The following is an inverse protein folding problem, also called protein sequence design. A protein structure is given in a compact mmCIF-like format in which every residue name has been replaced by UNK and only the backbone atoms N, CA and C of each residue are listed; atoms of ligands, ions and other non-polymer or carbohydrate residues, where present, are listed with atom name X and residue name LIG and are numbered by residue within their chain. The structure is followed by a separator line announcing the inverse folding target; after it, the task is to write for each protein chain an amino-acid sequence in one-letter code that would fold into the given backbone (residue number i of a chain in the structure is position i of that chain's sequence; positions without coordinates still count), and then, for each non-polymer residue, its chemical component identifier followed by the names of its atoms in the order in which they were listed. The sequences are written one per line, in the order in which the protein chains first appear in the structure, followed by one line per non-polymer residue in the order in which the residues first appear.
data_IF_446905343373
#
_entry.id   IF_446905343373
#
_cell.length_a   1.000
_cell.length_b   1.000
_cell.length_c   1.000
_cell.angle_alpha   90.00
_cell.angle_beta   90.00
_cell.angle_gamma   90.00
#
_symmetry.space_group_name_H-M   'P 1'
#
loop_
_entity.id
_entity.type
_entity.pdbx_description
1 polymer ?
#
# COMPACT_ATOMS: atom_id res chain seq x y z
N UNK A 1 20.20 -9.40 1.90
CA UNK A 1 19.61 -8.09 1.49
C UNK A 1 19.95 -6.77 1.17
N UNK A 2 19.87 -6.07 0.39
CA UNK A 2 20.69 -4.09 0.07
C UNK A 2 20.15 -3.64 1.34
N UNK A 3 21.04 -2.38 2.04
CA UNK A 3 20.64 -2.06 2.78
C UNK A 3 19.33 -0.93 2.73
N UNK A 4 18.93 -0.93 1.20
CA UNK A 4 17.59 -0.15 1.06
C UNK A 4 16.82 -1.05 0.90
N UNK A 5 16.42 -2.26 0.66
CA UNK A 5 15.54 -3.40 1.10
C UNK A 5 15.16 -3.31 2.75
N UNK A 6 16.36 -3.17 3.21
CA UNK A 6 16.12 -3.62 4.75
C UNK A 6 15.14 -2.53 5.22
N UNK A 7 15.83 -1.19 4.64
CA UNK A 7 15.16 0.15 5.16
C UNK A 7 13.72 0.31 4.58
N UNK A 8 13.37 -0.38 3.59
CA UNK A 8 11.89 -0.25 3.16
C UNK A 8 11.17 -1.17 3.90
N UNK A 9 11.32 -2.37 4.04
CA UNK A 9 10.83 -3.48 4.98
C UNK A 9 10.59 -2.76 6.34
N UNK A 10 11.54 -2.19 7.75
CA UNK A 10 11.23 -1.07 8.53
C UNK A 10 10.51 -0.04 8.24
N UNK A 11 9.77 0.30 7.05
CA UNK A 11 9.18 0.88 6.76
C UNK A 11 7.31 0.82 7.02
N UNK A 12 7.45 -0.60 6.75
CA UNK A 12 5.84 -1.61 6.54
C UNK A 12 6.00 -1.94 7.54
N UNK A 13 7.05 -2.50 8.14
CA UNK A 13 6.74 -3.39 10.04
C UNK A 13 7.45 -2.78 10.86
N UNK A 14 6.58 -2.10 12.08
CA UNK A 14 6.53 -1.61 13.16
C UNK A 14 7.90 -2.53 13.97
N UNK A 15 7.66 -3.70 13.86
CA UNK A 15 8.27 -4.71 15.03
C UNK A 15 9.58 -4.67 14.00
N UNK A 16 9.83 -4.94 13.15
CA UNK A 16 11.31 -5.25 12.12
C UNK A 16 11.89 -3.76 12.44
N UNK A 17 11.15 -2.41 12.46
CA UNK A 17 11.73 -1.29 13.09
C UNK A 17 12.18 -1.80 14.44
N UNK A 18 11.53 -1.79 15.15
CA UNK A 18 12.07 -1.72 16.49
C UNK A 18 13.49 -2.71 17.10
N UNK A 19 13.33 -4.39 15.85
CA UNK A 19 14.41 -4.78 16.10
C UNK A 19 15.97 -4.20 15.29
N UNK A 20 15.67 -3.33 14.26
CA UNK A 20 16.24 -2.80 13.55
C UNK A 20 17.27 -1.86 14.27
N UNK A 21 16.34 -0.99 15.28
CA UNK A 21 16.91 -0.12 16.39
C UNK A 21 18.10 -0.66 17.28
N UNK A 22 17.19 -1.53 17.73
CA UNK A 22 18.39 -2.33 18.56
C UNK A 22 19.93 -2.64 18.75
N UNK A 23 19.54 -3.51 17.07
CA UNK A 23 20.88 -4.11 16.34
C UNK A 23 21.13 -3.45 15.02
N UNK A 24 21.29 -2.53 14.52
CA UNK A 24 21.35 -1.92 13.12
C UNK A 24 22.71 -2.69 12.43
N UNK A 25 23.77 -3.02 13.14
CA UNK A 25 24.87 -3.24 12.90
C UNK A 25 24.93 -5.21 12.03
N UNK A 26 23.48 -5.92 12.74
CA UNK A 26 23.80 -7.06 12.52
C UNK A 26 22.91 -7.29 11.12
N UNK A 27 22.23 -6.07 10.52
CA UNK A 27 21.42 -5.78 9.45
C UNK A 27 22.44 -5.37 8.55
N UNK A 28 23.98 -4.68 8.92
CA UNK A 28 24.73 -4.17 8.37
C UNK A 28 24.11 -2.45 7.32
N UNK A 29 23.64 -2.34 8.24
CA UNK A 29 22.84 -0.91 8.13
C UNK A 29 23.97 0.28 9.40
N UNK A 30 24.49 1.35 8.75
CA UNK A 30 24.90 2.32 9.76
C UNK A 30 24.17 3.55 10.52
N UNK A 31 22.65 3.62 9.99
CA UNK A 31 21.87 4.37 10.57
C UNK A 31 20.88 4.26 9.76
N UNK A 32 19.65 4.41 10.81
CA UNK A 32 18.02 4.13 10.16
C UNK A 32 17.72 5.71 10.69
N UNK A 33 16.94 5.78 9.70
CA UNK A 33 16.65 6.99 9.09
C UNK A 33 15.75 7.55 10.10
N UNK A 34 14.48 8.82 10.84
CA UNK A 34 13.48 8.90 11.63
C UNK A 34 12.79 8.24 11.06
N UNK A 35 11.71 8.08 11.91
CA UNK A 35 10.01 7.52 11.51
C UNK A 35 9.58 8.82 10.87
N UNK A 36 8.61 9.01 9.90
CA UNK A 36 8.28 10.42 9.64
C UNK A 36 7.07 9.98 10.03
N UNK A 37 5.92 11.26 10.35
CA UNK A 37 4.67 11.02 10.96
C UNK A 37 3.90 10.41 9.74
N UNK A 38 3.20 9.69 10.56
CA UNK A 38 1.93 9.10 9.62
C UNK A 38 1.14 10.38 9.40
N UNK A 39 0.40 10.14 8.12
CA UNK A 39 -0.80 10.31 7.28
C UNK A 39 -1.84 10.35 8.54
N UNK A 40 -2.89 11.07 8.79
CA UNK A 40 -4.03 11.59 9.83
C UNK A 40 -4.84 9.74 8.93
N UNK A 41 -5.70 9.75 9.56
CA UNK A 41 -6.82 8.50 9.36
C UNK A 41 -7.37 8.83 8.26
N UNK A 42 -8.14 10.62 8.67
CA UNK A 42 -9.09 10.91 7.72
C UNK A 42 -8.38 11.77 5.98
N UNK A 43 -7.22 11.73 6.03
CA UNK A 43 -6.51 12.00 4.17
C UNK A 43 -6.09 10.94 4.21
N UNK A 44 -5.88 9.67 4.92
CA UNK A 44 -5.83 8.18 4.23
C UNK A 44 -7.14 7.63 3.79
N UNK A 45 -8.17 7.68 4.85
CA UNK A 45 -9.13 7.24 4.65
C UNK A 45 -9.82 8.29 2.73
N UNK A 46 -9.30 9.66 2.50
CA UNK A 46 -10.08 10.30 1.71
C UNK A 46 -9.02 9.48 0.39
N UNK A 47 -7.36 9.30 0.50
CA UNK A 47 -6.92 8.66 -0.67
C UNK A 47 -7.78 7.01 -1.12
N UNK A 48 -7.89 6.29 -0.12
CA UNK A 48 -8.49 4.76 -0.29
C UNK A 48 -9.75 5.04 -1.24
N UNK A 49 -10.46 5.92 -0.48
CA UNK A 49 -12.00 6.23 -0.83
C UNK A 49 -11.91 6.44 -2.72
N UNK A 50 -10.87 7.40 -2.61
CA UNK A 50 -10.41 8.11 -3.89
C UNK A 50 -10.48 6.66 -4.93
N UNK A 51 -9.22 6.17 -4.52
CA UNK A 51 -8.93 4.85 -5.20
C UNK A 51 -10.08 4.20 -5.46
N UNK A 52 -10.81 3.75 -3.97
CA UNK A 52 -12.12 2.61 -5.00
C UNK A 52 -13.21 3.45 -5.43
N UNK A 53 -13.52 4.51 -5.73
CA UNK A 53 -14.59 5.14 -6.47
C UNK A 53 -13.81 5.08 -8.07
N UNK A 54 -12.76 4.91 -8.14
CA UNK A 54 -12.10 5.16 -9.66
C UNK A 54 -12.43 3.38 -10.04
N UNK A 55 -12.32 2.61 -9.03
CA UNK A 55 -12.51 1.28 -9.42
C UNK A 55 -13.55 0.74 -9.76
N UNK A 56 -15.15 1.33 -8.96
CA UNK A 56 -15.92 1.49 -9.07
C UNK A 56 -16.53 2.07 -10.47
N UNK A 57 -16.00 3.24 -10.89
CA UNK A 57 -16.63 3.50 -11.89
C UNK A 57 -15.84 2.88 -13.18
N UNK A 58 -14.88 2.27 -13.10
CA UNK A 58 -14.16 1.24 -13.90
C UNK A 58 -14.67 0.21 -14.73
N UNK A 59 -15.66 -0.42 -13.42
CA UNK A 59 -16.16 -0.82 -13.37
C UNK A 59 -17.62 -1.08 -14.17
N UNK A 60 -18.22 0.01 -13.08
CA UNK A 60 -19.46 0.22 -13.94
C UNK A 60 -19.95 1.01 -15.74
N UNK A 61 -18.67 1.10 -15.87
CA UNK A 61 -18.30 1.81 -17.70
C UNK A 61 -17.72 0.71 -18.61
N UNK A 62 -17.21 -0.67 -17.73
CA UNK A 62 -16.97 -1.47 -18.69
C UNK A 62 -18.19 -3.01 -18.41
N UNK A 63 -18.92 -2.79 -17.36
CA UNK A 63 -19.98 -3.92 -17.84
C UNK A 63 -21.28 -3.79 -18.78
N UNK A 64 -21.38 -4.91 -19.53
CA UNK A 64 -22.94 -4.34 -20.38
C UNK A 64 -24.06 -4.86 -19.41
N UNK A 65 -24.48 -3.70 -18.87
CA UNK A 65 -25.89 -3.97 -17.93
C UNK A 65 -27.21 -4.53 -18.90
N UNK A 66 -27.01 -6.08 -18.10
CA UNK A 66 -28.77 -6.30 -18.90
C UNK A 66 -29.00 -7.74 -17.82
N UNK A 67 -30.76 -8.15 -17.83
CA UNK A 67 -30.67 -8.63 -16.96
C UNK A 67 -30.34 -10.39 -16.63
N UNK A 68 -29.34 -10.77 -17.18
CA UNK A 68 -28.73 -12.17 -16.90
C UNK A 68 -27.27 -11.72 -17.13
N UNK A 69 -26.12 -11.16 -16.66
CA UNK A 69 -24.94 -11.11 -16.66
C UNK A 69 -24.05 -10.58 -15.50
N UNK A 70 -23.17 -11.33 -14.86
CA UNK A 70 -21.97 -11.49 -13.83
C UNK A 70 -20.95 -11.50 -14.21
N UNK A 71 -20.24 -10.90 -15.44
CA UNK A 71 -18.90 -10.86 -15.69
C UNK A 71 -18.48 -9.67 -16.42
N UNK A 72 -17.63 -9.53 -15.11
CA UNK A 72 -16.72 -7.82 -15.25
C UNK A 72 -15.75 -8.33 -15.53
N UNK A 73 -14.90 -8.62 -15.96
CA UNK A 73 -12.88 -9.12 -16.14
C UNK A 73 -12.45 -8.54 -16.76
N UNK A 74 -13.17 -6.83 -17.27
CA UNK A 74 -12.40 -5.46 -17.61
C UNK A 74 -12.00 -5.71 -19.09
N UNK A 75 -12.43 -6.63 -19.99
CA UNK A 75 -12.06 -6.97 -21.45
C UNK A 75 -12.99 -6.15 -22.57
N UNK A 76 -14.28 -6.60 -21.99
CA UNK A 76 -15.25 -6.28 -23.19
C UNK A 76 -16.48 -5.49 -22.49
N UNK A 77 -16.97 -4.47 -23.50
CA UNK A 77 -17.77 -4.08 -23.55
C UNK A 77 -19.38 -4.52 -24.44
#
# INVERSE_FOLDING_TARGET
MSPTTILRHAAADADFRSELLERPADFGVAAVPAGVEQPDAESLGYWTEGAAAVDVYACASTCTSGPLTFICDGTTK
#
